data_IF_267970285642
#
_entry.id   IF_267970285642
#
_cell.length_a   1.000
_cell.length_b   1.000
_cell.length_c   1.000
_cell.angle_alpha   90.00
_cell.angle_beta   90.00
_cell.angle_gamma   90.00
#
_symmetry.space_group_name_H-M   'P 1'
#
loop_
_entity.id
_entity.type
_entity.pdbx_description
1 polymer ?
#
# COMPACT_ATOMS: atom_id res chain seq x y z
N UNK A 1 46.16 -36.67 70.40
CA UNK A 1 45.27 -35.87 70.33
C UNK A 1 45.53 -35.17 68.15
N UNK A 2 44.37 -35.80 67.49
CA UNK A 2 43.96 -35.61 66.81
C UNK A 2 43.03 -34.51 65.68
N UNK A 3 43.36 -34.16 65.12
CA UNK A 3 42.67 -33.04 64.46
C UNK A 3 42.28 -33.27 63.05
N UNK A 4 40.59 -33.65 63.02
CA UNK A 4 39.75 -34.39 61.60
C UNK A 4 39.78 -32.96 61.24
N UNK A 5 40.15 -32.65 59.63
CA UNK A 5 39.61 -31.67 59.22
C UNK A 5 38.36 -32.13 57.97
N UNK A 6 37.23 -31.87 58.44
CA UNK A 6 35.94 -31.85 56.60
C UNK A 6 36.55 -31.19 56.19
N UNK A 7 36.30 -31.43 54.94
CA UNK A 7 36.22 -30.71 53.37
C UNK A 7 34.89 -30.48 53.28
N UNK A 8 34.19 -29.39 53.27
CA UNK A 8 32.75 -29.08 52.68
C UNK A 8 33.63 -28.91 51.04
N UNK A 9 32.87 -30.29 49.82
CA UNK A 9 32.57 -29.95 48.93
C UNK A 9 31.37 -29.00 48.40
N UNK A 10 31.27 -27.80 47.91
CA UNK A 10 30.17 -27.42 47.58
C UNK A 10 29.92 -27.41 45.79
N UNK A 11 28.77 -28.46 45.69
CA UNK A 11 28.65 -28.58 44.22
C UNK A 11 27.83 -27.24 43.44
N UNK A 12 28.30 -26.70 42.38
CA UNK A 12 28.05 -25.84 42.31
C UNK A 12 27.05 -25.76 40.72
N UNK A 13 26.04 -26.21 40.05
CA UNK A 13 24.84 -26.37 39.28
C UNK A 13 24.60 -24.99 38.76
N UNK A 14 25.12 -25.49 37.33
CA UNK A 14 25.38 -24.14 36.74
C UNK A 14 23.58 -24.30 35.51
N UNK A 15 22.90 -23.81 36.04
CA UNK A 15 21.61 -23.94 34.94
C UNK A 15 21.64 -23.07 33.86
N UNK A 16 22.32 -23.18 32.47
CA UNK A 16 22.04 -22.70 31.37
C UNK A 16 20.53 -22.06 30.59
N UNK A 17 20.43 -21.08 30.74
CA UNK A 17 19.06 -20.66 30.72
C UNK A 17 18.92 -20.64 29.10
N UNK A 18 18.29 -21.50 27.99
CA UNK A 18 18.43 -21.55 26.57
C UNK A 18 16.77 -20.74 26.04
N UNK A 19 17.72 -19.43 26.36
CA UNK A 19 16.71 -18.17 25.96
C UNK A 19 16.23 -18.59 24.12
N UNK A 20 15.40 -19.32 23.98
CA UNK A 20 14.54 -19.93 22.64
C UNK A 20 14.08 -18.13 22.11
N UNK A 21 14.70 -17.84 20.95
CA UNK A 21 14.59 -16.53 20.34
C UNK A 21 13.30 -17.04 19.58
N UNK A 22 12.21 -16.09 19.79
CA UNK A 22 10.87 -16.14 18.57
C UNK A 22 11.45 -15.14 17.76
N UNK A 23 11.93 -15.88 16.37
CA UNK A 23 12.04 -15.13 15.25
C UNK A 23 10.50 -14.57 14.86
N UNK A 24 10.57 -13.66 14.75
CA UNK A 24 9.09 -13.34 14.78
C UNK A 24 9.32 -12.90 12.78
N UNK A 25 8.54 -13.99 12.15
CA UNK A 25 8.70 -13.68 10.64
C UNK A 25 8.29 -11.98 10.33
N UNK A 26 9.03 -11.17 10.22
CA UNK A 26 8.77 -10.05 9.14
C UNK A 26 8.26 -10.03 7.92
N UNK A 27 6.55 -10.54 7.94
CA UNK A 27 6.44 -10.10 6.73
C UNK A 27 6.80 -9.16 5.82
N UNK A 28 7.39 -9.36 4.54
CA UNK A 28 7.98 -8.47 3.80
C UNK A 28 7.30 -7.65 2.87
N UNK A 29 7.15 -6.39 2.74
CA UNK A 29 6.28 -5.31 2.28
C UNK A 29 5.56 -5.42 0.71
N UNK A 30 4.28 -5.49 0.90
CA UNK A 30 4.08 -6.18 -1.01
C UNK A 30 5.06 -5.49 -1.81
N UNK A 31 5.11 -5.96 -2.84
CA UNK A 31 5.78 -5.46 -4.20
C UNK A 31 4.79 -4.87 -4.57
N UNK A 32 4.79 -3.35 -4.88
CA UNK A 32 3.63 -2.48 -5.58
C UNK A 32 4.50 -2.21 -7.17
N UNK A 33 3.84 -2.51 -8.32
CA UNK A 33 4.73 -2.00 -9.30
C UNK A 33 4.13 -1.02 -9.88
N UNK A 34 4.39 -0.26 -10.63
CA UNK A 34 4.07 1.23 -10.98
C UNK A 34 5.06 1.36 -12.62
N UNK A 35 4.53 1.55 -13.68
CA UNK A 35 5.04 1.95 -14.66
C UNK A 35 4.49 1.86 -16.00
N UNK A 36 4.49 1.04 -17.16
CA UNK A 36 3.84 0.86 -18.39
C UNK A 36 3.95 -0.72 -18.53
N UNK A 37 3.17 -1.48 -19.73
CA UNK A 37 2.72 -2.27 -19.66
C UNK A 37 3.95 -2.88 -20.85
N UNK A 38 5.18 -3.38 -21.15
CA UNK A 38 6.05 -3.23 -22.19
C UNK A 38 5.60 -4.90 -23.02
N UNK A 39 5.37 -5.75 -22.74
CA UNK A 39 4.52 -7.08 -23.27
C UNK A 39 3.84 -7.76 -22.50
N UNK A 40 1.78 -8.17 -23.00
CA UNK A 40 0.89 -9.08 -22.45
C UNK A 40 1.16 -10.21 -23.75
N UNK A 41 0.59 -11.72 -22.68
CA UNK A 41 0.31 -12.27 -23.97
C UNK A 41 -0.94 -13.15 -23.29
N UNK A 42 -1.56 -12.89 -22.46
CA UNK A 42 -2.63 -12.87 -21.94
C UNK A 42 -2.71 -13.88 -20.65
N UNK A 43 -1.46 -14.63 -20.43
CA UNK A 43 -1.12 -15.16 -19.08
C UNK A 43 0.37 -14.72 -18.25
N UNK A 44 1.03 -13.76 -19.13
CA UNK A 44 2.32 -13.16 -18.39
C UNK A 44 1.92 -11.71 -18.97
N UNK A 45 2.77 -10.70 -18.04
CA UNK A 45 2.86 -9.21 -18.45
C UNK A 45 3.97 -9.08 -17.83
N UNK A 46 4.97 -8.43 -18.80
CA UNK A 46 5.96 -7.86 -18.57
C UNK A 46 5.94 -5.92 -18.28
N UNK A 47 5.87 -5.65 -17.33
CA UNK A 47 6.09 -4.32 -16.54
C UNK A 47 7.40 -3.53 -16.61
N UNK A 48 7.35 -2.98 -17.56
CA UNK A 48 8.88 -1.31 -17.20
C UNK A 48 8.12 -0.64 -16.00
N UNK A 49 8.91 -0.34 -15.18
CA UNK A 49 9.15 -0.04 -13.63
C UNK A 49 9.40 1.54 -13.96
N UNK A 50 8.53 2.14 -13.20
CA UNK A 50 9.23 3.80 -13.21
C UNK A 50 10.31 4.40 -12.79
N UNK A 51 11.19 3.11 -11.97
CA UNK A 51 12.52 2.72 -11.79
C UNK A 51 13.42 2.07 -12.63
N UNK A 52 13.17 1.84 -14.11
CA UNK A 52 13.63 1.28 -15.13
C UNK A 52 14.15 -0.10 -15.35
N UNK A 53 13.38 -0.67 -14.25
CA UNK A 53 13.18 -2.37 -14.64
C UNK A 53 12.61 -2.99 -15.43
N UNK A 54 12.89 -4.19 -15.89
CA UNK A 54 12.19 -4.73 -16.81
C UNK A 54 11.20 -6.47 -15.77
N UNK A 55 9.57 -6.11 -15.35
CA UNK A 55 9.40 -6.86 -14.04
C UNK A 55 8.25 -8.28 -14.95
N UNK A 56 8.74 -8.96 -14.74
CA UNK A 56 7.88 -9.96 -15.57
C UNK A 56 6.71 -10.74 -14.26
N UNK A 57 5.35 -10.67 -14.54
CA UNK A 57 4.23 -11.20 -13.55
C UNK A 57 3.50 -11.93 -14.29
N UNK A 58 3.44 -13.09 -13.47
CA UNK A 58 2.33 -13.73 -14.07
C UNK A 58 0.55 -13.30 -13.66
N UNK A 59 -0.30 -13.63 -14.71
CA UNK A 59 -1.81 -13.06 -14.78
C UNK A 59 -2.43 -14.78 -14.00
N UNK A 60 -2.77 -14.71 -12.86
CA UNK A 60 -4.26 -15.52 -12.89
C UNK A 60 -5.00 -15.22 -13.78
N UNK A 61 -6.15 -16.76 -13.91
CA UNK A 61 -6.71 -17.38 -14.74
C UNK A 61 -8.14 -16.21 -14.95
N UNK A 62 -8.05 -16.07 -13.45
CA UNK A 62 -9.28 -15.21 -13.19
C UNK A 62 -9.02 -13.74 -13.25
N UNK A 63 -7.69 -13.37 -13.38
CA UNK A 63 -6.90 -11.70 -13.16
C UNK A 63 -8.57 -10.33 -14.02
N UNK A 64 -8.33 -9.82 -12.98
CA UNK A 64 -8.95 -8.26 -13.97
C UNK A 64 -8.71 -7.66 -14.31
N UNK A 65 -9.01 -6.55 -15.31
CA UNK A 65 -8.36 -5.40 -15.09
C UNK A 65 -9.49 -4.21 -14.84
N UNK A 66 -9.00 -3.11 -14.36
CA UNK A 66 -9.80 -2.33 -13.61
C UNK A 66 -9.17 -0.69 -14.33
N UNK A 67 -10.24 0.26 -14.65
CA UNK A 67 -9.81 1.35 -15.08
C UNK A 67 -10.01 2.11 -13.72
N UNK A 68 -8.32 3.05 -13.51
CA UNK A 68 -8.26 4.01 -13.16
C UNK A 68 -8.79 5.45 -13.80
N UNK A 69 -9.89 5.74 -12.65
CA UNK A 69 -10.58 7.14 -14.48
C UNK A 69 -10.55 8.72 -13.10
N UNK A 70 -10.34 9.94 -13.81
CA UNK A 70 -10.18 10.75 -13.32
C UNK A 70 -11.85 11.41 -12.72
N UNK A 71 -11.91 12.05 -11.53
CA UNK A 71 -12.92 12.62 -10.98
C UNK A 71 -12.52 13.55 -10.22
N UNK A 72 -13.72 14.38 -10.02
CA UNK A 72 -12.77 15.36 -9.18
C UNK A 72 -13.64 15.58 -7.14
N UNK A 73 -13.23 16.51 -6.75
CA UNK A 73 -13.01 16.43 -5.12
C UNK A 73 -14.10 16.92 -4.90
N UNK A 74 -15.01 17.47 -5.57
CA UNK A 74 -16.61 17.84 -5.09
C UNK A 74 -17.34 16.28 -4.79
N UNK A 75 -16.56 15.29 -5.39
CA UNK A 75 -17.44 13.99 -5.42
C UNK A 75 -16.58 12.87 -4.09
N UNK A 76 -15.72 13.99 -3.38
CA UNK A 76 -15.63 13.67 -1.90
C UNK A 76 -16.44 14.20 -1.13
N UNK A 77 -16.97 13.41 -0.12
CA UNK A 77 -18.20 13.80 0.56
C UNK A 77 -18.21 13.61 2.06
N UNK A 78 -18.81 13.35 2.36
CA UNK A 78 -18.58 12.79 4.32
C UNK A 78 -19.45 11.22 4.37
N UNK A 79 -18.73 10.30 4.29
CA UNK A 79 -19.28 9.26 4.18
C UNK A 79 -18.73 8.14 2.79
N UNK A 80 -17.87 9.39 2.51
CA UNK A 80 -16.91 8.81 1.18
C UNK A 80 -16.00 7.99 1.43
N UNK A 81 -16.00 6.50 1.18
CA UNK A 81 -14.04 6.09 1.36
C UNK A 81 -13.36 6.27 0.49
N UNK A 82 -11.91 6.49 1.04
CA UNK A 82 -11.19 7.16 -0.13
C UNK A 82 -9.40 6.60 0.68
N UNK A 83 -8.72 6.53 -0.15
CA UNK A 83 -7.32 6.14 -0.28
C UNK A 83 -6.68 7.53 -0.37
N UNK A 84 -5.74 7.70 0.27
CA UNK A 84 -4.77 8.98 0.20
C UNK A 84 -3.74 8.81 0.50
N UNK A 85 -2.79 9.00 -0.18
CA UNK A 85 -1.43 9.26 -0.03
C UNK A 85 -1.24 10.27 0.47
N UNK A 86 -0.19 10.57 1.28
CA UNK A 86 0.17 11.96 1.83
C UNK A 86 1.51 11.68 2.27
N UNK A 87 2.18 12.92 2.38
CA UNK A 87 3.09 13.52 3.17
C UNK A 87 3.39 14.73 4.11
N UNK A 88 4.03 14.22 5.55
CA UNK A 88 4.00 15.36 6.44
C UNK A 88 4.56 16.05 6.15
N UNK A 89 3.93 17.62 5.76
CA UNK A 89 3.92 18.87 5.74
C UNK A 89 5.39 19.65 7.05
N UNK A 90 6.35 20.63 6.82
CA UNK A 90 6.81 21.10 7.85
C UNK A 90 6.28 21.52 9.34
N UNK A 91 4.65 21.93 8.55
CA UNK A 91 3.69 22.01 10.06
C UNK A 91 3.36 21.38 10.56
N UNK A 92 3.96 19.85 10.05
CA UNK A 92 3.29 18.86 10.86
C UNK A 92 1.81 17.87 10.34
N UNK A 93 1.60 19.32 9.49
CA UNK A 93 -0.33 18.66 9.18
C UNK A 93 -0.01 17.82 7.40
N UNK A 94 -0.84 16.22 7.24
CA UNK A 94 -0.49 15.34 6.21
C UNK A 94 -1.30 16.13 4.80
N UNK A 95 -0.26 16.35 3.91
CA UNK A 95 -0.73 16.70 2.90
C UNK A 95 -0.89 15.55 2.06
N UNK A 96 -1.82 15.31 0.87
CA UNK A 96 -2.52 14.65 -0.05
C UNK A 96 -1.07 14.67 -1.09
N UNK A 97 -0.57 13.83 -1.55
CA UNK A 97 -0.29 13.56 -3.17
C UNK A 97 -1.17 13.03 -4.07
N UNK A 98 -2.42 12.47 -3.79
CA UNK A 98 -3.02 11.80 -4.38
C UNK A 98 -3.99 11.50 -3.60
N UNK A 99 -5.69 11.12 -4.30
CA UNK A 99 -7.13 10.41 -3.35
C UNK A 99 -7.73 9.98 -4.60
N UNK A 100 -7.43 8.79 -4.23
CA UNK A 100 -8.57 7.82 -4.56
C UNK A 100 -10.11 7.81 -4.31
N UNK A 101 -11.00 7.98 -4.97
CA UNK A 101 -12.64 7.47 -4.21
C UNK A 101 -12.74 6.45 -4.67
N UNK A 102 -12.57 5.39 -3.38
CA UNK A 102 -13.32 3.81 -3.80
C UNK A 102 -14.74 4.24 -4.32
N UNK A 103 -15.21 3.28 -5.23
CA UNK A 103 -16.75 2.75 -4.91
C UNK A 103 -16.98 1.99 -4.19
N UNK A 104 -18.44 2.25 -3.71
CA UNK A 104 -18.61 1.54 -2.61
C UNK A 104 -18.42 -0.11 -2.20
N UNK A 105 -18.73 -0.63 -3.12
CA UNK A 105 -18.52 -2.71 -3.53
C UNK A 105 -16.96 -2.46 -2.87
N UNK A 106 -16.31 -1.24 -2.76
CA UNK A 106 -14.98 -1.45 -2.50
C UNK A 106 -14.86 -0.85 -1.15
N UNK A 107 -15.12 -0.12 -0.08
CA UNK A 107 -15.29 -0.09 0.81
C UNK A 107 -14.70 -1.11 1.84
N UNK A 108 -14.11 -0.31 2.57
CA UNK A 108 -13.03 -1.08 4.09
C UNK A 108 -11.91 -1.61 3.17
N UNK A 109 -11.42 -1.79 1.65
CA UNK A 109 -10.25 -1.99 1.44
C UNK A 109 -8.87 -1.71 2.32
N UNK A 110 -8.29 -2.61 2.52
CA UNK A 110 -7.26 -2.15 3.65
C UNK A 110 -7.77 -0.63 4.32
N UNK A 111 -8.36 -0.85 4.64
CA UNK A 111 -8.73 0.47 5.96
C UNK A 111 -7.61 0.17 7.11
N UNK A 112 -7.10 1.61 7.08
CA UNK A 112 -6.07 1.77 8.13
C UNK A 112 -4.77 3.60 7.85
N UNK A 113 -4.02 3.45 8.62
CA UNK A 113 -3.11 4.11 8.46
C UNK A 113 -1.77 3.65 8.10
N UNK A 114 -0.92 3.82 7.40
CA UNK A 114 0.33 2.49 6.92
C UNK A 114 1.09 3.61 5.84
N UNK A 115 2.38 3.05 6.04
CA UNK A 115 3.88 3.24 5.18
C UNK A 115 3.37 3.33 3.66
N UNK A 116 3.98 4.03 3.04
CA UNK A 116 3.37 4.56 1.68
C UNK A 116 5.01 4.70 0.80
N UNK A 117 4.84 3.51 -0.44
CA UNK A 117 6.02 3.68 -0.82
C UNK A 117 5.99 4.51 -2.32
N UNK A 118 5.17 5.29 -2.46
CA UNK A 118 4.67 6.49 -3.49
C UNK A 118 6.15 7.15 -3.70
N UNK A 119 6.48 7.76 -2.43
CA UNK A 119 7.90 8.55 -2.35
C UNK A 119 8.64 8.45 -0.74
N UNK A 120 9.59 8.86 -0.28
CA UNK A 120 10.01 8.45 0.68
C UNK A 120 9.16 9.02 2.04
N UNK A 121 8.89 8.56 3.06
CA UNK A 121 8.03 8.92 3.88
C UNK A 121 6.29 9.21 3.66
N UNK A 122 5.99 8.75 2.67
CA UNK A 122 4.93 8.35 2.43
C UNK A 122 4.22 7.87 3.10
N UNK A 123 2.64 8.29 3.51
CA UNK A 123 1.59 7.39 4.14
C UNK A 123 0.70 7.22 3.18
N UNK A 124 0.10 5.73 3.28
CA UNK A 124 -1.31 6.12 3.01
C UNK A 124 -2.21 5.78 4.07
N UNK A 125 -3.58 6.42 3.50
CA UNK A 125 -4.66 6.21 4.91
C UNK A 125 -5.87 5.87 3.76
N UNK A 126 -6.51 4.22 4.26
CA UNK A 126 -7.84 4.22 3.45
C UNK A 126 -8.93 4.65 4.46
N UNK A 127 -9.80 5.24 4.55
CA UNK A 127 -10.53 5.99 5.29
C UNK A 127 -11.95 5.84 4.85
N UNK A 128 -13.02 6.25 5.64
CA UNK A 128 -14.15 6.65 5.77
C UNK A 128 -14.31 8.30 6.22
N UNK A 129 -14.47 9.36 5.38
CA UNK A 129 -14.60 10.91 5.24
C UNK A 129 -15.54 11.03 6.30
N UNK A 130 -15.08 11.39 7.80
CA UNK A 130 -15.97 12.40 8.69
C UNK A 130 -16.39 13.28 8.29
N UNK A 131 -15.45 14.46 7.91
CA UNK A 131 -15.70 15.41 7.42
C UNK A 131 -14.66 16.13 6.46
N UNK A 132 -15.31 17.26 5.70
CA UNK A 132 -15.07 18.14 4.95
C UNK A 132 -15.12 19.42 5.23
N UNK A 133 -14.26 19.92 5.49
CA UNK A 133 -13.64 21.68 5.72
C UNK A 133 -12.75 22.21 4.42
N UNK A 134 -13.65 23.09 4.07
CA UNK A 134 -12.81 24.49 3.41
C UNK A 134 -11.22 25.06 4.29
N UNK A 135 -10.78 24.71 3.27
CA UNK A 135 -8.77 25.29 4.17
C UNK A 135 -7.91 26.43 3.30
N UNK A 136 -8.28 27.14 3.22
CA UNK A 136 -7.87 28.47 1.94
C UNK A 136 -7.39 27.54 0.98
N UNK A 137 -6.97 27.66 -0.17
CA UNK A 137 -7.14 27.59 -1.39
C UNK A 137 -7.54 25.21 -1.62
N UNK A 138 -7.61 24.91 -0.79
CA UNK A 138 -7.93 23.48 -0.32
C UNK A 138 -8.96 23.27 0.20
N UNK A 139 -8.97 21.82 0.66
CA UNK A 139 -9.90 21.40 1.73
C UNK A 139 -8.87 20.52 2.85
N UNK A 140 -9.37 20.48 3.87
CA UNK A 140 -9.06 19.50 4.85
C UNK A 140 -10.17 18.56 5.12
N UNK A 141 -9.98 16.67 4.97
CA UNK A 141 -10.35 16.26 5.01
C UNK A 141 -10.34 15.28 6.00
N UNK A 142 -10.92 15.29 7.50
CA UNK A 142 -11.04 13.99 8.45
C UNK A 142 -11.40 12.78 8.27
N UNK A 143 -10.30 11.98 8.35
CA UNK A 143 -10.73 10.30 8.02
C UNK A 143 -11.10 9.69 9.14
N UNK A 144 -11.60 9.04 9.14
CA UNK A 144 -11.86 8.15 10.45
C UNK A 144 -11.41 6.31 9.69
N UNK A 145 -10.60 6.17 10.81
CA UNK A 145 -10.47 4.36 10.28
C UNK A 145 -10.60 3.59 12.08
N UNK A 146 -10.55 2.21 11.58
CA UNK A 146 -10.72 1.34 12.74
C UNK A 146 -9.95 2.08 13.90
N UNK A 147 -8.53 2.19 14.05
CA UNK A 147 -7.36 2.64 14.95
C UNK A 147 -7.54 4.11 15.39
N UNK A 148 -8.24 4.71 14.52
CA UNK A 148 -7.82 5.97 14.71
C UNK A 148 -8.80 7.15 13.77
N UNK A 149 -7.75 8.35 14.09
CA UNK A 149 -7.97 9.30 12.36
C UNK A 149 -6.91 10.58 12.19
N UNK A 150 -7.53 10.76 10.99
CA UNK A 150 -6.03 11.41 10.17
C UNK A 150 -7.02 12.31 9.51
N UNK A 151 -6.27 13.92 9.67
CA UNK A 151 -6.97 14.83 9.15
C UNK A 151 -5.30 14.87 7.81
N UNK A 152 -5.87 15.69 6.90
CA UNK A 152 -5.40 15.55 5.08
C UNK A 152 -5.63 16.43 4.51
N UNK A 153 -5.08 17.66 4.27
CA UNK A 153 -5.09 18.57 3.58
C UNK A 153 -5.28 18.03 2.27
N UNK A 154 -5.73 18.45 1.29
CA UNK A 154 -6.05 18.50 0.14
C UNK A 154 -5.36 20.21 -0.71
N UNK A 155 -4.81 20.10 -1.39
CA UNK A 155 -4.54 21.32 -2.35
C UNK A 155 -5.58 21.06 -3.55
N UNK A 156 -5.39 22.34 -4.29
CA UNK A 156 -5.70 22.05 -5.78
C UNK A 156 -4.51 21.49 -6.43
N UNK A 157 -4.98 20.93 -8.34
CA UNK A 157 -4.37 20.25 -8.45
C UNK A 157 -3.65 18.83 -8.25
N UNK A 158 -4.52 18.48 -6.60
CA UNK A 158 -4.01 17.22 -6.39
C UNK A 158 -4.21 16.20 -7.57
N UNK A 159 -3.92 14.82 -8.29
CA UNK A 159 -4.90 13.82 -8.79
C UNK A 159 -5.91 13.60 -7.92
N UNK A 160 -6.80 13.14 -8.42
CA UNK A 160 -8.35 12.73 -7.61
C UNK A 160 -8.57 11.75 -9.20
N UNK A 161 -8.75 10.17 -8.71
CA UNK A 161 -9.49 9.06 -9.09
C UNK A 161 -10.36 8.23 -8.59
N UNK A 162 -10.79 7.44 -9.43
CA UNK A 162 -11.65 6.69 -9.02
C UNK A 162 -11.42 5.37 -9.94
N UNK A 163 -11.97 4.58 -9.41
CA UNK A 163 -12.09 3.00 -10.13
C UNK A 163 -13.39 2.91 -11.45
N UNK A 164 -13.12 2.56 -12.62
CA UNK A 164 -14.09 1.83 -12.91
C UNK A 164 -14.05 0.56 -13.51
N UNK A 165 -14.96 -0.11 -14.06
CA UNK A 165 -14.99 -1.43 -14.55
C UNK A 165 -14.20 -1.18 -16.02
N UNK A 166 -13.22 -2.02 -16.04
CA UNK A 166 -12.13 -2.71 -17.51
C UNK A 166 -12.64 -3.68 -17.89
N UNK A 167 -12.10 -4.05 -19.04
CA UNK A 167 -11.66 -5.13 -19.79
C UNK A 167 -10.22 -5.51 -20.17
N UNK A 168 -9.88 -6.92 -20.27
CA UNK A 168 -8.72 -7.59 -20.37
C UNK A 168 -7.74 -7.23 -21.09
N UNK A 169 -8.45 -6.67 -22.35
CA UNK A 169 -7.98 -5.67 -23.33
C UNK A 169 -7.18 -4.19 -23.01
N UNK A 170 -8.08 -3.42 -22.20
CA UNK A 170 -7.76 -2.43 -21.94
C UNK A 170 -5.67 -2.25 -21.35
N UNK A 171 -5.45 -3.70 -20.65
CA UNK A 171 -4.20 -3.73 -20.31
C UNK A 171 -3.55 -4.26 -21.38
N UNK A 172 -3.28 -3.39 -22.46
CA UNK A 172 -2.04 -3.54 -23.63
C UNK A 172 -1.16 -3.13 -23.47
N UNK A 173 -0.12 -3.48 -24.35
CA UNK A 173 0.74 -2.69 -24.81
C UNK A 173 1.35 -1.12 -24.51
N UNK A 174 1.97 -0.41 -23.81
CA UNK A 174 1.72 0.80 -23.76
C UNK A 174 0.90 1.42 -22.33
N UNK A 175 0.23 0.98 -22.18
CA UNK A 175 -0.97 0.98 -21.17
C UNK A 175 -0.05 1.43 -19.32
N UNK A 176 -0.43 2.46 -18.92
CA UNK A 176 0.40 2.97 -17.78
C UNK A 176 -0.50 2.11 -16.46
N UNK A 177 0.25 1.82 -15.34
CA UNK A 177 -0.51 0.36 -14.41
C UNK A 177 -0.03 0.57 -13.19
N UNK A 178 -0.79 0.55 -12.22
CA UNK A 178 0.09 -0.31 -11.13
C UNK A 178 -0.94 -1.36 -10.99
N UNK A 179 -0.45 -2.21 -10.47
CA UNK A 179 -0.49 -3.54 -9.64
C UNK A 179 0.56 -4.09 -8.26
N UNK A 180 -0.53 -4.93 -7.32
CA UNK A 180 0.22 -5.21 -6.41
C UNK A 180 0.49 -7.06 -6.36
N UNK A 181 1.12 -7.73 -7.18
CA UNK A 181 1.05 -8.48 -7.20
C UNK A 181 1.66 -9.52 -6.16
N UNK A 182 1.07 -11.18 -5.78
CA UNK A 182 1.29 -11.49 -4.47
C UNK A 182 3.03 -12.40 -5.07
N UNK A 183 3.64 -12.51 -4.12
CA UNK A 183 4.95 -13.01 -4.28
C UNK A 183 4.50 -14.71 -3.60
N UNK A 184 5.22 -15.78 -4.66
CA UNK A 184 5.52 -16.89 -4.09
C UNK A 184 6.24 -17.39 -3.51
N UNK A 185 6.77 -18.49 -2.60
CA UNK A 185 8.21 -18.37 -2.17
C UNK A 185 9.45 -19.12 -2.90
N UNK A 186 8.58 -18.97 -4.25
CA UNK A 186 10.25 -19.44 -5.40
C UNK A 186 10.39 -17.86 -5.93
N UNK A 187 9.84 -16.66 -5.42
CA UNK A 187 9.98 -15.51 -6.31
C UNK A 187 9.03 -14.72 -7.21
N UNK A 188 8.07 -15.70 -7.95
CA UNK A 188 7.20 -15.95 -8.83
C UNK A 188 6.06 -14.51 -8.59
N UNK A 189 6.11 -13.53 -9.04
CA UNK A 189 5.22 -12.26 -9.04
C UNK A 189 3.83 -13.14 -9.81
N UNK A 190 2.58 -13.18 -9.32
CA UNK A 190 1.34 -13.21 -9.54
C UNK A 190 0.53 -12.31 -9.66
N UNK A 191 -0.06 -11.43 -10.40
CA UNK A 191 -1.14 -10.77 -10.31
C UNK A 191 -2.35 -11.04 -11.01
N UNK A 192 -3.50 -10.88 -9.81
CA UNK A 192 -5.33 -10.96 -9.98
C UNK A 192 -5.92 -9.65 -10.58
N UNK A 193 -4.96 -8.63 -10.44
CA UNK A 193 -5.53 -7.45 -10.94
C UNK A 193 -4.52 -6.92 -11.16
N UNK A 194 -4.67 -5.62 -12.61
CA UNK A 194 -4.11 -4.70 -13.28
C UNK A 194 -4.82 -3.28 -13.25
N UNK A 195 -4.41 -2.46 -12.63
CA UNK A 195 -5.58 -0.83 -12.21
C UNK A 195 -4.42 -0.41 -13.79
N UNK A 196 -5.39 0.21 -14.52
CA UNK A 196 -5.09 0.95 -15.82
C UNK A 196 -5.32 1.71 -15.71
N UNK A 197 -4.76 3.06 -16.09
CA UNK A 197 -4.73 4.32 -16.15
C UNK A 197 -5.30 4.74 -17.75
N UNK A 198 -6.80 4.96 -17.51
CA UNK A 198 -7.69 5.25 -18.64
C UNK A 198 -7.15 6.42 -19.68
N UNK A 199 -7.32 6.20 -20.77
CA UNK A 199 -6.59 7.30 -21.59
C UNK A 199 -5.20 8.02 -21.43
N UNK A 200 -4.44 7.08 -20.99
CA UNK A 200 -2.92 7.36 -20.87
C UNK A 200 -2.42 8.05 -19.85
N UNK A 201 -3.83 8.06 -18.78
CA UNK A 201 -3.73 8.18 -17.15
C UNK A 201 -2.59 7.48 -16.20
N UNK A 202 -1.36 8.25 -15.67
CA UNK A 202 -0.64 7.31 -14.82
C UNK A 202 -1.46 7.08 -13.60
N UNK A 203 -1.80 5.70 -13.00
CA UNK A 203 -2.46 5.76 -11.66
C UNK A 203 -1.18 6.72 -10.89
N UNK A 204 -1.96 7.48 -9.71
CA UNK A 204 -1.23 8.01 -8.79
C UNK A 204 -1.01 7.66 -8.16
N UNK A 205 -1.64 6.46 -7.32
CA UNK A 205 -1.02 5.30 -6.24
C UNK A 205 -0.01 4.60 -6.18
#
# INVERSE_FOLDING_TARGET
>A
MTRIRLIAGGVAALVAFVAAGVATAQTAAPTRLRGSISAIDGKTATIATREGASVKVNLADNWAAVLVVPTALSEVKANSFVGIASLKGPDGVQNALEVLVFPEAARGSNEGHYPWDLQPESMMTNATVATVAAAGDGQTLTLKYKDGTQDIRVKPGIPIVTFAPGDRADAKVGAKVFLVPAKGADGTLTATRILVGKDGLTPPM
#
